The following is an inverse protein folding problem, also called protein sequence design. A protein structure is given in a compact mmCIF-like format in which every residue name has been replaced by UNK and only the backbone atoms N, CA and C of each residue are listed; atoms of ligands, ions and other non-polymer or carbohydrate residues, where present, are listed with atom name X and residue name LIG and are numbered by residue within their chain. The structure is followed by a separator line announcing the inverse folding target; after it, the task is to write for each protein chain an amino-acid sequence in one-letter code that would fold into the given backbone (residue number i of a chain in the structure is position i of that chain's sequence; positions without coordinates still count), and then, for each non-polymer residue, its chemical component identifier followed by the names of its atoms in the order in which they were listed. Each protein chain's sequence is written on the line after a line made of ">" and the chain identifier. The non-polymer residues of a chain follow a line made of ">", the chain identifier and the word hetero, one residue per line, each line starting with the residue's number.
data_IF_840459049866
#
_entry.id   IF_840459049866
#
_cell.length_a   1.000
_cell.length_b   1.000
_cell.length_c   1.000
_cell.angle_alpha   90.00
_cell.angle_beta   90.00
_cell.angle_gamma   90.00
#
_symmetry.space_group_name_H-M   'P 1'
#
loop_
_entity.id
_entity.type
_entity.pdbx_description
1 polymer ?
#
# COMPACT_ATOMS: atom_id res chain seq x y z
N UNK A 1 35.50 8.84 -14.44
CA UNK A 1 34.55 8.68 -13.66
C UNK A 1 34.43 8.53 -12.20
N UNK A 2 33.70 9.48 -11.07
CA UNK A 2 33.61 8.78 -9.87
C UNK A 2 32.83 7.64 -9.42
N UNK A 3 33.67 7.06 -8.76
CA UNK A 3 33.30 5.43 -7.84
C UNK A 3 33.25 5.90 -6.53
N UNK A 4 31.98 5.45 -5.87
CA UNK A 4 32.25 5.58 -4.81
C UNK A 4 31.72 4.52 -3.96
N UNK A 5 32.58 3.88 -2.66
CA UNK A 5 32.79 2.66 -1.78
C UNK A 5 32.29 2.80 -0.81
N UNK A 6 31.19 4.20 -0.28
CA UNK A 6 31.04 4.50 0.90
C UNK A 6 29.30 5.21 0.64
N UNK A 7 28.70 5.43 1.83
CA UNK A 7 27.40 5.84 2.05
C UNK A 7 27.67 7.60 1.38
N UNK A 8 28.53 8.02 1.19
CA UNK A 8 28.19 9.24 0.14
C UNK A 8 27.46 9.37 -1.15
N UNK A 9 27.82 7.70 -1.61
CA UNK A 9 26.81 7.35 -2.57
C UNK A 9 25.34 7.84 -2.66
N UNK A 10 24.91 7.64 -1.24
CA UNK A 10 23.53 7.64 -1.22
C UNK A 10 23.10 8.56 -0.92
N UNK A 11 23.85 9.93 -0.66
CA UNK A 11 23.35 11.44 -0.16
C UNK A 11 23.96 11.79 -1.75
N UNK A 12 24.03 11.37 -2.70
CA UNK A 12 24.72 11.74 -4.29
C UNK A 12 23.63 11.55 -4.77
N UNK A 13 22.53 10.70 -4.43
CA UNK A 13 21.35 10.07 -5.18
C UNK A 13 20.15 10.78 -4.46
N UNK A 14 20.40 10.78 -3.08
CA UNK A 14 18.92 11.47 -2.55
C UNK A 14 18.16 13.07 -2.59
N UNK A 15 17.15 12.60 -3.85
CA UNK A 15 16.63 13.55 -4.54
C UNK A 15 15.11 13.50 -4.00
N UNK A 16 14.29 14.76 -3.12
CA UNK A 16 13.14 15.08 -2.80
C UNK A 16 12.54 15.50 -4.01
N UNK A 17 11.84 14.38 -4.54
CA UNK A 17 10.48 14.98 -5.88
C UNK A 17 9.96 16.03 -5.25
N UNK A 18 9.19 16.12 -4.13
CA UNK A 18 8.54 17.49 -3.41
C UNK A 18 9.15 18.69 -3.68
N UNK A 19 10.60 18.45 -2.98
CA UNK A 19 11.28 19.70 -2.69
C UNK A 19 11.63 19.92 -4.66
N UNK A 20 11.81 19.42 -5.51
CA UNK A 20 12.06 20.16 -6.64
C UNK A 20 10.75 20.15 -7.30
N UNK A 21 9.34 19.51 -7.01
CA UNK A 21 8.38 19.73 -7.24
C UNK A 21 7.81 21.27 -7.17
N UNK A 22 8.21 21.02 -5.73
CA UNK A 22 8.04 22.61 -5.45
C UNK A 22 8.72 24.01 -6.55
N UNK A 23 9.64 23.63 -6.77
CA UNK A 23 10.27 24.68 -7.40
C UNK A 23 10.45 24.75 -8.94
N UNK A 24 9.93 23.63 -9.44
CA UNK A 24 9.70 22.94 -11.10
C UNK A 24 8.44 23.12 -11.34
N UNK A 25 7.60 23.71 -10.33
CA UNK A 25 5.70 23.40 -10.51
C UNK A 25 5.29 22.65 -11.50
N UNK A 26 5.61 21.26 -11.79
CA UNK A 26 5.57 20.72 -13.17
C UNK A 26 3.65 20.15 -13.01
N UNK A 27 3.29 20.95 -13.95
CA UNK A 27 1.71 20.27 -13.79
C UNK A 27 1.13 18.76 -14.25
N UNK A 28 0.24 18.46 -13.83
CA UNK A 28 0.37 17.18 -13.61
C UNK A 28 -1.11 17.06 -15.00
N UNK A 29 -0.84 16.38 -16.19
CA UNK A 29 -1.65 16.44 -17.04
C UNK A 29 -2.55 15.24 -17.37
N UNK A 30 -3.69 15.38 -16.33
CA UNK A 30 -4.82 14.30 -16.15
C UNK A 30 -5.72 14.84 -15.79
N UNK A 31 -7.04 13.94 -16.41
CA UNK A 31 -8.39 14.55 -16.69
C UNK A 31 -9.26 14.21 -15.03
N UNK A 32 -8.64 13.25 -14.26
CA UNK A 32 -8.84 12.58 -12.99
C UNK A 32 -8.16 12.54 -11.90
N UNK A 33 -8.00 13.82 -11.61
CA UNK A 33 -6.48 13.82 -10.71
C UNK A 33 -6.50 13.47 -9.31
N UNK A 34 -8.02 12.79 -8.96
CA UNK A 34 -8.47 12.49 -7.44
C UNK A 34 -8.15 10.53 -7.65
N UNK A 35 -8.47 10.21 -9.00
CA UNK A 35 -8.35 8.69 -9.45
C UNK A 35 -7.66 8.02 -8.69
N UNK A 36 -8.04 7.15 -8.31
CA UNK A 36 -7.06 5.80 -7.37
C UNK A 36 -6.29 6.92 -5.58
N UNK A 37 -7.46 8.09 -5.22
CA UNK A 37 -6.93 8.62 -4.00
C UNK A 37 -7.41 7.26 -2.57
N UNK A 38 -7.89 6.35 -3.14
CA UNK A 38 -9.09 5.40 -2.61
C UNK A 38 -7.33 4.78 -1.92
N UNK A 39 -6.42 4.27 -2.82
CA UNK A 39 -5.18 3.78 -2.53
C UNK A 39 -4.33 4.44 -1.06
N UNK A 40 -4.61 5.87 -1.32
CA UNK A 40 -3.48 6.14 0.09
C UNK A 40 -4.50 5.99 0.88
N UNK A 41 -5.81 7.17 0.64
CA UNK A 41 -6.70 7.54 1.77
C UNK A 41 -7.52 6.58 2.16
N UNK A 42 -7.22 5.08 3.32
CA UNK A 42 -7.80 4.18 3.33
C UNK A 42 -8.73 4.36 4.83
N UNK A 43 -8.38 5.38 5.71
CA UNK A 43 -9.18 6.39 6.32
C UNK A 43 -9.20 7.87 6.48
N UNK A 44 -10.77 7.92 6.51
CA UNK A 44 -11.37 9.37 6.47
C UNK A 44 -10.08 10.61 7.25
N UNK A 45 -9.53 11.37 6.73
CA UNK A 45 -8.74 12.20 7.81
C UNK A 45 -9.47 13.44 8.70
N UNK A 46 -10.61 13.50 8.32
CA UNK A 46 -11.49 14.29 9.26
C UNK A 46 -12.33 13.24 10.37
N UNK A 47 -12.55 12.59 9.67
CA UNK A 47 -13.74 10.88 10.65
C UNK A 47 -13.01 9.78 11.21
N UNK A 48 -12.13 9.40 10.45
CA UNK A 48 -11.70 8.64 10.42
C UNK A 48 -12.06 7.34 9.75
N UNK A 49 -13.03 7.44 9.45
CA UNK A 49 -14.35 6.16 9.00
C UNK A 49 -13.35 5.36 7.88
N UNK A 50 -13.63 3.67 7.90
CA UNK A 50 -12.51 3.16 6.88
C UNK A 50 -13.54 3.10 5.55
N UNK A 51 -12.71 3.33 4.38
CA UNK A 51 -12.94 3.16 3.09
C UNK A 51 -13.98 3.58 3.26
N UNK A 52 -14.31 5.08 3.28
CA UNK A 52 -15.41 5.63 2.89
C UNK A 52 -15.12 7.19 2.32
N UNK A 53 -14.12 6.81 1.53
CA UNK A 53 -13.66 7.84 0.41
C UNK A 53 -14.27 7.41 -1.19
N UNK A 54 -14.58 8.06 -1.82
CA UNK A 54 -14.75 8.08 -2.84
C UNK A 54 -14.45 9.10 -3.53
N UNK A 55 -13.99 8.71 -4.96
CA UNK A 55 -13.32 9.55 -6.00
C UNK A 55 -14.13 9.82 -6.99
N UNK A 56 -14.35 11.36 -7.66
CA UNK A 56 -14.74 11.46 -8.78
C UNK A 56 -14.46 12.54 -9.32
N UNK A 57 -13.67 12.54 -10.70
CA UNK A 57 -12.91 13.70 -11.53
C UNK A 57 -11.51 14.19 -10.29
N UNK A 58 -11.98 15.39 -10.03
CA UNK A 58 -10.62 15.70 -9.59
C UNK A 58 -11.06 16.32 -7.79
N UNK A 59 -11.96 15.84 -7.62
CA UNK A 59 -12.43 15.75 -5.98
C UNK A 59 -12.55 14.46 -5.60
N UNK A 60 -12.70 14.14 -4.12
CA UNK A 60 -12.68 12.72 -3.35
C UNK A 60 -13.94 13.73 -2.14
N UNK A 61 -14.81 12.55 -1.80
CA UNK A 61 -15.96 12.34 -1.10
C UNK A 61 -15.60 11.65 0.18
N UNK A 62 -15.83 11.83 1.35
CA UNK A 62 -16.24 11.17 2.48
C UNK A 62 -17.80 10.76 2.80
N UNK A 63 -18.30 9.38 2.28
CA UNK A 63 -19.78 9.13 2.58
C UNK A 63 -20.15 9.29 3.97
N UNK A 64 -19.35 9.16 5.16
CA UNK A 64 -19.65 9.26 6.53
C UNK A 64 -19.78 11.12 7.25
N UNK A 65 -18.47 11.57 6.92
CA UNK A 65 -19.45 13.00 7.02
C UNK A 65 -19.20 13.98 5.76
N UNK A 66 -18.70 13.97 4.80
CA UNK A 66 -19.50 14.39 3.76
C UNK A 66 -17.98 15.59 3.51
N UNK A 67 -17.34 15.24 4.08
CA UNK A 67 -15.71 16.21 3.83
C UNK A 67 -15.33 15.94 2.71
N UNK A 68 -14.95 16.79 2.10
CA UNK A 68 -14.20 16.89 0.66
C UNK A 68 -12.84 17.19 0.63
N UNK A 69 -12.39 16.57 -0.53
CA UNK A 69 -10.54 16.50 -0.72
C UNK A 69 -10.24 16.55 -1.97
N UNK A 70 -9.46 17.80 -2.40
CA UNK A 70 -9.13 18.13 -3.91
C UNK A 70 -7.47 17.47 -4.33
N UNK A 71 -7.47 17.26 -5.29
CA UNK A 71 -6.12 16.77 -5.65
C UNK A 71 -6.14 18.26 -6.95
N UNK A 72 -4.81 18.88 -6.28
CA UNK A 72 -4.73 19.78 -7.15
C UNK A 72 -3.94 19.21 -8.23
N UNK A 73 -3.29 20.54 -9.60
CA UNK A 73 -2.83 19.90 -10.61
C UNK A 73 -0.96 20.04 -10.22
N UNK A 74 -0.83 19.83 -9.19
CA UNK A 74 0.72 19.74 -8.52
C UNK A 74 0.93 18.34 -7.69
N UNK A 75 -0.43 17.60 -7.35
CA UNK A 75 -0.37 16.28 -7.11
C UNK A 75 -0.79 16.54 -5.48
N UNK A 76 -0.85 17.70 -5.09
CA UNK A 76 -1.28 17.62 -2.98
C UNK A 76 -2.48 17.31 -3.24
N UNK A 77 -2.95 16.80 -2.04
CA UNK A 77 -4.45 16.38 -1.57
C UNK A 77 -4.40 17.99 -0.21
N UNK A 78 -5.36 18.57 -0.94
CA UNK A 78 -5.59 19.72 0.10
C UNK A 78 -4.46 20.26 1.08
N UNK A 79 -3.43 20.76 -0.05
CA UNK A 79 -2.08 21.29 0.47
C UNK A 79 -1.27 20.69 1.11
N UNK A 80 -1.56 19.03 1.28
CA UNK A 80 -0.63 18.41 1.78
C UNK A 80 -0.34 17.64 1.08
N UNK A 81 1.85 16.99 0.75
CA UNK A 81 1.72 15.94 0.27
C UNK A 81 1.56 14.42 0.86
N UNK A 82 1.42 13.45 -0.71
CA UNK A 82 1.18 12.05 -0.71
C UNK A 82 1.96 11.58 0.99
N UNK A 83 3.23 11.72 1.12
CA UNK A 83 4.11 11.25 2.04
C UNK A 83 3.52 11.71 3.60
N UNK A 84 2.91 12.87 3.77
CA UNK A 84 2.65 13.49 4.83
C UNK A 84 1.43 12.97 4.81
N UNK A 85 0.36 12.71 4.00
CA UNK A 85 -0.95 12.02 4.38
C UNK A 85 -0.83 10.70 4.61
N UNK A 86 0.15 9.60 3.61
CA UNK A 86 0.63 8.52 3.90
C UNK A 86 0.76 8.07 5.57
N UNK A 87 1.64 9.06 6.05
CA UNK A 87 1.84 8.96 7.20
C UNK A 87 0.90 8.81 8.30
N UNK A 88 0.09 9.58 8.39
CA UNK A 88 -0.94 9.48 9.18
C UNK A 88 -2.18 8.89 9.00
N UNK A 89 -2.06 8.18 7.60
CA UNK A 89 -2.69 6.51 7.29
C UNK A 89 -2.40 5.70 8.31
N UNK A 90 -0.92 5.57 7.86
CA UNK A 90 -0.19 4.51 8.70
C UNK A 90 -0.27 4.56 10.11
N UNK A 91 -0.42 5.85 10.95
CA UNK A 91 -0.65 5.96 12.29
C UNK A 91 -1.83 5.42 13.01
N UNK A 92 -2.77 5.96 12.07
CA UNK A 92 -4.21 5.35 12.22
C UNK A 92 -4.24 3.54 12.24
N UNK A 93 -3.51 3.35 11.34
CA UNK A 93 -3.71 1.66 10.75
C UNK A 93 -2.80 0.86 11.94
N UNK A 94 -1.70 1.45 12.32
CA UNK A 94 -1.11 0.68 13.35
C UNK A 94 -1.96 0.69 14.58
N UNK A 95 -3.10 1.32 14.85
CA UNK A 95 -4.25 1.18 16.48
C UNK A 95 -5.12 0.50 15.67
N UNK A 96 -5.68 0.13 14.58
CA UNK A 96 -7.32 -0.31 14.07
C UNK A 96 -6.15 -1.84 12.98
N UNK A 97 -5.31 -1.98 12.75
CA UNK A 97 -5.18 -3.19 11.89
C UNK A 97 -5.87 -4.29 11.92
N UNK A 98 -6.19 -4.70 13.93
CA UNK A 98 -7.07 -6.05 14.04
C UNK A 98 -8.47 -5.78 13.95
N UNK A 99 -8.80 -4.85 13.25
CA UNK A 99 -10.17 -4.19 12.95
C UNK A 99 -10.31 -4.55 11.60
N UNK A 100 -9.36 -4.66 10.35
CA UNK A 100 -9.21 -5.10 9.34
C UNK A 100 -8.92 -6.55 9.62
N UNK A 101 -10.28 -7.33 8.79
CA UNK A 101 -10.39 -8.61 8.65
C UNK A 101 -11.22 -9.28 7.06
N UNK A 102 -10.84 -8.27 6.37
CA UNK A 102 -10.82 -8.93 4.78
C UNK A 102 -10.20 -7.87 3.94
N UNK A 103 -9.91 -7.92 3.05
CA UNK A 103 -9.42 -7.64 1.89
C UNK A 103 -10.67 -8.25 0.53
N UNK A 104 -11.10 -7.96 0.16
CA UNK A 104 -12.46 -8.04 -1.22
C UNK A 104 -11.41 -8.01 -2.82
N UNK A 105 -12.28 -8.69 -3.57
CA UNK A 105 -11.45 -8.78 -4.75
C UNK A 105 -10.38 -9.35 -5.06
N UNK A 106 -9.51 -10.44 -4.54
CA UNK A 106 -8.23 -10.15 -4.53
C UNK A 106 -7.77 -11.65 -5.45
N UNK A 107 -6.76 -11.62 -5.95
CA UNK A 107 -6.10 -12.71 -6.92
C UNK A 107 -4.84 -12.93 -6.55
N UNK A 108 -4.86 -14.41 -5.64
CA UNK A 108 -3.04 -14.56 -5.21
C UNK A 108 -2.47 -15.17 -6.58
N UNK A 109 -1.53 -15.39 -6.71
CA UNK A 109 -0.24 -15.72 -7.94
C UNK A 109 0.81 -16.21 -6.97
N UNK A 110 0.79 -17.69 -6.95
CA UNK A 110 1.70 -18.38 -6.50
C UNK A 110 2.93 -18.55 -7.20
N UNK A 111 4.65 -19.01 -7.28
CA UNK A 111 4.94 -19.54 -8.13
C UNK A 111 6.21 -19.98 -7.25
N UNK A 112 7.03 -20.97 -7.57
CA UNK A 112 8.06 -21.50 -7.04
C UNK A 112 9.31 -20.44 -7.34
N UNK A 113 10.17 -20.55 -6.54
CA UNK A 113 10.94 -19.00 -6.14
C UNK A 113 12.41 -18.93 -7.17
N UNK A 114 12.59 -20.53 -7.31
CA UNK A 114 13.55 -20.98 -7.92
C UNK A 114 13.70 -20.93 -9.53
N UNK A 115 12.23 -22.09 -9.82
CA UNK A 115 11.69 -22.09 -11.38
C UNK A 115 10.72 -21.29 -12.43
N UNK A 116 10.51 -20.13 -11.16
CA UNK A 116 8.80 -19.30 -12.02
C UNK A 116 8.24 -19.93 -12.32
N UNK A 117 7.92 -21.38 -12.26
CA UNK A 117 6.91 -21.99 -12.36
C UNK A 117 5.92 -22.02 -11.41
N UNK A 118 4.53 -20.96 -11.98
CA UNK A 118 3.55 -21.38 -11.58
C UNK A 118 2.88 -22.46 -10.77
N UNK A 119 2.88 -22.40 -9.42
CA UNK A 119 1.80 -23.26 -8.65
C UNK A 119 0.68 -22.91 -7.87
N UNK A 120 0.03 -21.70 -8.03
CA UNK A 120 -0.99 -21.98 -7.78
C UNK A 120 -2.40 -20.64 -8.20
N UNK A 121 -3.23 -19.95 -8.70
CA UNK A 121 -3.90 -18.86 -8.48
C UNK A 121 -5.33 -19.63 -7.28
N UNK A 122 -5.24 -17.95 -6.95
CA UNK A 122 -6.66 -18.23 -6.16
C UNK A 122 -7.66 -17.02 -5.92
N UNK A 123 -8.12 -16.44 -6.07
CA UNK A 123 -9.29 -15.71 -6.23
C UNK A 123 -10.59 -15.66 -5.77
N UNK A 124 -10.89 -14.41 -5.15
CA UNK A 124 -11.96 -14.27 -3.79
C UNK A 124 -11.78 -12.97 -2.95
N UNK A 125 -12.36 -13.05 -1.75
CA UNK A 125 -11.85 -12.89 -0.66
C UNK A 125 -10.65 -13.15 0.10
N UNK A 126 -9.81 -12.24 0.62
CA UNK A 126 -8.78 -12.66 1.55
C UNK A 126 -9.47 -12.49 3.27
N UNK A 127 -9.08 -13.28 3.58
CA UNK A 127 -9.33 -12.97 5.25
C UNK A 127 -7.90 -13.05 5.64
N UNK A 128 -8.14 -12.12 6.73
CA UNK A 128 -6.96 -11.21 7.62
C UNK A 128 -7.21 -12.03 9.31
N UNK A 129 -6.62 -13.22 10.17
CA UNK A 129 -6.92 -13.67 11.30
C UNK A 129 -5.71 -13.36 11.67
N UNK A 130 -5.51 -13.16 13.34
CA UNK A 130 -4.33 -12.81 13.89
C UNK A 130 -2.51 -13.34 13.72
N UNK A 131 -3.25 -14.82 12.77
CA UNK A 131 -1.93 -15.65 12.58
C UNK A 131 -1.26 -16.32 11.02
N UNK A 132 -2.09 -15.61 10.64
CA UNK A 132 -2.26 -16.45 8.69
C UNK A 132 -3.40 -15.05 7.67
N UNK A 133 -3.22 -15.18 6.76
CA UNK A 133 -3.86 -15.13 5.71
C UNK A 133 -4.64 -16.17 4.91
N UNK A 134 -5.99 -16.11 4.54
CA UNK A 134 -6.60 -17.19 4.26
C UNK A 134 -7.72 -16.87 3.25
N UNK A 135 -7.53 -17.51 2.05
CA UNK A 135 -8.72 -17.70 0.38
C UNK A 135 -9.05 -18.57 0.71
N UNK A 136 -10.31 -18.98 0.70
CA UNK A 136 -10.85 -20.52 0.33
C UNK A 136 -9.94 -21.51 0.72
N UNK A 137 -9.25 -22.83 0.19
CA UNK A 137 -8.04 -23.59 0.64
C UNK A 137 -7.21 -23.31 1.21
N UNK A 138 -6.85 -22.38 0.85
CA UNK A 138 -5.12 -21.64 0.57
C UNK A 138 -5.25 -21.13 2.22
N UNK A 139 -4.23 -21.46 2.79
CA UNK A 139 -3.42 -20.60 4.28
C UNK A 139 -2.19 -20.29 4.17
N UNK A 140 -2.23 -19.16 4.97
CA UNK A 140 -0.54 -18.38 4.74
C UNK A 140 -0.40 -17.95 6.08
N UNK A 141 0.36 -18.63 7.05
CA UNK A 141 0.49 -18.15 8.02
C UNK A 141 1.82 -17.16 7.97
N UNK A 142 1.58 -15.82 9.25
CA UNK A 142 2.92 -15.08 9.08
C UNK A 142 4.22 -15.22 9.59
N UNK A 143 4.36 -16.35 10.34
CA UNK A 143 5.40 -16.94 11.02
C UNK A 143 6.11 -17.50 9.53
N UNK A 144 5.71 -17.78 8.28
CA UNK A 144 6.43 -18.16 6.95
C UNK A 144 6.72 -16.87 6.24
N UNK A 145 6.62 -15.91 6.25
CA UNK A 145 6.36 -14.51 5.72
C UNK A 145 7.62 -14.22 5.18
N UNK A 146 8.63 -13.83 4.27
CA UNK A 146 10.11 -12.81 4.56
C UNK A 146 9.35 -12.03 3.02
N UNK A 147 10.49 -10.47 3.77
CA UNK A 147 10.27 -9.73 2.71
C UNK A 147 9.35 -9.49 1.28
N UNK A 148 8.26 -8.74 2.50
CA UNK A 148 7.18 -8.10 1.87
C UNK A 148 7.16 -6.75 1.41
N UNK A 149 6.85 -6.81 0.07
CA UNK A 149 7.05 -5.38 -0.94
C UNK A 149 5.31 -5.10 -1.57
N UNK A 150 5.55 -3.65 -2.05
CA UNK A 150 4.76 -3.30 -2.79
C UNK A 150 5.36 -2.91 -4.23
N UNK A 151 4.58 -2.83 -5.45
CA UNK A 151 5.47 -2.57 -6.73
C UNK A 151 4.19 -1.53 -6.96
N UNK A 152 4.57 -0.36 -7.08
CA UNK A 152 3.78 0.78 -7.46
C UNK A 152 2.04 0.75 -6.93
N UNK A 153 1.95 0.37 -5.78
CA UNK A 153 0.73 0.29 -5.01
C UNK A 153 0.14 -0.79 -6.10
N UNK A 154 -0.16 -1.43 -6.64
CA UNK A 154 -0.62 -2.30 -7.51
C UNK A 154 -0.44 -3.84 -7.02
N UNK A 155 0.51 -4.53 -6.82
CA UNK A 155 0.03 -5.65 -5.85
C UNK A 155 1.30 -5.21 -4.31
N UNK A 156 0.90 -6.56 -3.88
CA UNK A 156 2.15 -6.55 -2.54
C UNK A 156 2.46 -8.69 -2.84
N UNK A 157 3.73 -8.58 -2.03
CA UNK A 157 4.45 -9.56 -2.78
C UNK A 157 5.22 -9.78 -1.34
N UNK A 158 5.47 -11.18 -1.45
CA UNK A 158 6.81 -11.58 -0.15
C UNK A 158 7.10 -13.36 -0.80
N UNK A 159 7.50 -13.62 0.40
CA UNK A 159 8.52 -14.85 0.37
C UNK A 159 7.49 -15.70 0.93
N UNK A 160 7.18 -17.17 0.96
CA UNK A 160 6.33 -17.62 1.64
C UNK A 160 7.28 -19.17 1.71
N UNK A 161 7.71 -19.72 2.76
CA UNK A 161 8.52 -20.86 3.34
C UNK A 161 9.58 -20.87 2.76
N UNK A 162 10.45 -19.95 2.33
CA UNK A 162 11.63 -19.73 1.46
C UNK A 162 11.48 -20.12 0.23
N UNK A 163 10.88 -20.62 -0.58
CA UNK A 163 10.75 -21.34 -1.59
C UNK A 163 9.61 -20.95 -2.76
N UNK A 164 8.61 -19.66 -2.14
CA UNK A 164 7.93 -19.82 -2.96
C UNK A 164 7.22 -17.95 -2.97
N UNK A 165 7.46 -17.32 -4.32
CA UNK A 165 7.28 -15.94 -4.45
C UNK A 165 5.52 -15.75 -4.59
N UNK A 166 4.81 -15.31 -3.46
CA UNK A 166 3.06 -14.85 -3.05
C UNK A 166 2.86 -13.38 -3.56
N UNK A 167 2.34 -13.21 -4.72
CA UNK A 167 1.99 -11.57 -5.16
C UNK A 167 0.78 -11.68 -5.24
N UNK A 168 0.34 -11.03 -4.30
CA UNK A 168 -1.38 -10.45 -4.00
C UNK A 168 -1.64 -9.27 -4.80
N UNK A 169 -2.46 -9.41 -5.55
CA UNK A 169 -2.91 -8.45 -6.19
C UNK A 169 -4.66 -7.70 -5.33
N UNK A 170 -4.47 -6.42 -5.56
CA UNK A 170 -5.75 -5.72 -4.83
C UNK A 170 -6.23 -4.79 -5.32
N UNK A 171 -7.02 -4.46 -5.95
CA UNK A 171 -7.38 -3.22 -7.09
C UNK A 171 -6.71 -1.79 -6.22
N UNK A 172 -7.36 -1.76 -5.07
CA UNK A 172 -6.95 -0.42 -4.37
C UNK A 172 -6.21 -0.53 -2.87
N UNK A 173 -5.97 -1.61 -2.51
CA UNK A 173 -5.68 -2.07 -1.21
C UNK A 173 -4.37 -2.53 -1.25
N UNK A 174 -3.89 -2.56 -2.24
CA UNK A 174 -2.10 -3.75 -1.78
C UNK A 174 -1.56 -2.58 -1.18
N UNK A 175 -1.55 -1.54 -1.20
CA UNK A 175 -0.70 -0.41 -0.27
C UNK A 175 -1.08 -0.97 1.56
N UNK A 176 -2.10 -0.66 1.45
CA UNK A 176 -3.30 -1.27 2.59
C UNK A 176 -2.30 -2.40 3.46
N UNK A 177 -2.46 -3.44 2.60
CA UNK A 177 -2.40 -5.07 2.74
C UNK A 177 -1.04 -5.14 2.79
N UNK A 178 -0.06 -4.41 2.33
CA UNK A 178 1.86 -4.17 2.95
C UNK A 178 1.86 -3.99 4.22
N UNK A 179 1.38 -2.60 4.44
CA UNK A 179 1.30 -1.79 6.05
C UNK A 179 0.91 -3.01 6.76
N UNK A 180 -0.38 -3.63 6.88
CA UNK A 180 -1.42 -4.92 7.26
C UNK A 180 -0.22 -5.98 7.78
N UNK A 181 0.56 -6.52 6.56
CA UNK A 181 1.78 -7.50 6.53
C UNK A 181 2.84 -7.15 7.63
N UNK A 182 3.39 -5.75 6.93
CA UNK A 182 4.54 -5.05 8.24
C UNK A 182 3.73 -5.33 9.79
N UNK A 183 3.02 -4.61 10.04
CA UNK A 183 2.38 -4.85 11.47
C UNK A 183 2.80 -6.12 11.76
N UNK A 184 1.75 -7.15 11.42
CA UNK A 184 1.42 -8.80 11.75
C UNK A 184 3.27 -8.85 12.03
N UNK A 185 3.87 -9.12 10.84
CA UNK A 185 5.45 -9.26 10.88
C UNK A 185 5.99 -8.70 12.26
N UNK A 186 5.94 -8.02 12.61
CA UNK A 186 6.47 -6.91 13.84
C UNK A 186 5.99 -7.78 15.01
N UNK A 187 4.99 -7.85 15.25
CA UNK A 187 4.56 -8.60 15.91
C UNK A 187 5.21 -9.64 16.15
N UNK A 188 5.18 -10.54 15.33
CA UNK A 188 5.58 -12.10 15.27
C UNK A 188 7.20 -12.20 15.10
N UNK A 189 7.96 -11.03 15.23
CA UNK A 189 9.44 -10.81 15.21
C UNK A 189 9.90 -10.45 16.61
N UNK A 190 8.72 -9.62 17.48
CA UNK A 190 9.26 -9.03 18.94
C UNK A 190 8.29 -9.92 20.10
N UNK A 191 6.99 -10.87 19.67
CA UNK A 191 6.81 -11.75 20.12
C UNK A 191 7.55 -12.84 20.25
#
# INVERSE_FOLDING_TARGET
>A
MQTFDDSRALDFIKHNEWEWQKVQKIKFKGKSLASGIERILWFCPKCHAFKSISSNGNKAICKNCNSSFIVDEFGYINNQTVEKILKEQVEILDKRFKEINTIKNVKIIIRDKKTNKLHAIKKGDLLISNAELSIKDLYLEFSHIKGVTTFLKKFTEFIYNSNYVVRIKSENESLLLYHILRRYLHVYSNG
#
